data_IF_748470526273
#
_entry.id   IF_748470526273
#
_cell.length_a   1.000
_cell.length_b   1.000
_cell.length_c   1.000
_cell.angle_alpha   90.00
_cell.angle_beta   90.00
_cell.angle_gamma   90.00
#
_symmetry.space_group_name_H-M   'P 1'
#
loop_
_entity.id
_entity.type
_entity.pdbx_description
1 polymer ?
#
# COMPACT_ATOMS: atom_id res chain seq x y z
N UNK A 1 -7.17 -16.74 -4.51
CA UNK A 1 -6.60 -15.39 -5.01
C UNK A 1 -4.84 -15.19 -5.56
N UNK A 2 -4.08 -14.33 -6.16
CA UNK A 2 -2.97 -13.67 -6.38
C UNK A 2 -2.38 -13.31 -4.75
N UNK A 3 -0.49 -13.61 -4.50
CA UNK A 3 -0.22 -12.92 -3.50
C UNK A 3 0.85 -12.41 -4.13
N UNK A 4 1.09 -11.24 -3.08
CA UNK A 4 2.04 -10.32 -3.08
C UNK A 4 2.96 -9.96 -2.30
N UNK A 5 3.80 -9.13 -2.21
CA UNK A 5 4.56 -8.99 -0.85
C UNK A 5 5.60 -7.48 -0.92
N UNK A 6 5.45 -6.59 -0.36
CA UNK A 6 6.43 -5.30 -0.05
C UNK A 6 7.74 -5.74 -0.31
N UNK A 7 8.09 -4.41 -1.44
CA UNK A 7 9.73 -4.51 -2.03
C UNK A 7 10.76 -4.53 -0.92
N UNK A 8 9.93 -4.25 0.42
CA UNK A 8 10.98 -3.79 1.58
C UNK A 8 11.66 -5.36 2.16
N UNK A 9 10.80 -6.25 1.87
CA UNK A 9 11.09 -7.51 2.39
C UNK A 9 12.23 -8.57 1.58
N UNK A 10 12.56 -7.92 0.31
CA UNK A 10 13.86 -8.89 -0.12
C UNK A 10 14.85 -7.78 -0.78
N UNK A 11 14.28 -6.74 -1.02
CA UNK A 11 15.32 -5.41 -1.48
C UNK A 11 15.72 -4.99 -0.65
N UNK A 12 16.92 -4.03 -0.89
CA UNK A 12 17.51 -2.57 -0.37
C UNK A 12 16.43 -1.89 -1.08
N UNK A 13 17.31 -0.87 -2.01
CA UNK A 13 17.32 0.49 -2.50
C UNK A 13 17.53 0.37 -3.42
N UNK A 14 16.96 -1.27 -4.13
CA UNK A 14 16.72 -1.39 -5.80
C UNK A 14 16.82 -2.66 -5.92
N UNK A 15 15.92 -2.72 -7.40
CA UNK A 15 15.62 -4.28 -7.45
C UNK A 15 16.85 -5.53 -7.43
N UNK A 16 16.84 -6.47 -7.21
CA UNK A 16 18.14 -7.24 -7.60
C UNK A 16 17.17 -8.68 -8.34
N UNK A 17 18.03 -9.13 -9.19
CA UNK A 17 17.91 -10.60 -9.79
C UNK A 17 17.73 -11.17 -8.88
N UNK A 18 18.30 -11.55 -7.82
CA UNK A 18 18.55 -12.72 -6.81
C UNK A 18 17.13 -12.46 -5.78
N UNK A 19 17.26 -11.19 -5.51
CA UNK A 19 15.82 -10.72 -4.66
C UNK A 19 14.40 -11.11 -5.60
N UNK A 20 14.56 -10.86 -6.79
CA UNK A 20 13.41 -11.22 -8.10
C UNK A 20 13.32 -12.73 -8.25
N UNK A 21 14.03 -13.30 -8.16
CA UNK A 21 14.19 -14.77 -8.20
C UNK A 21 13.81 -15.80 -6.74
N UNK A 22 14.37 -14.73 -5.78
CA UNK A 22 13.58 -15.28 -4.35
C UNK A 22 12.46 -15.14 -4.08
N UNK A 23 11.79 -13.83 -4.13
CA UNK A 23 10.30 -13.46 -4.21
C UNK A 23 9.77 -14.92 -4.63
N UNK A 24 10.19 -15.40 -5.95
CA UNK A 24 9.28 -16.03 -7.24
C UNK A 24 9.71 -17.39 -6.72
N UNK A 25 10.97 -18.03 -6.24
CA UNK A 25 11.06 -19.14 -5.49
C UNK A 25 10.07 -19.61 -4.69
N UNK A 26 9.72 -18.76 -3.67
CA UNK A 26 9.35 -18.60 -2.25
C UNK A 26 7.48 -18.91 -2.73
N UNK A 27 7.28 -18.19 -3.73
CA UNK A 27 5.92 -18.65 -4.10
C UNK A 27 5.15 -17.54 -4.32
N UNK A 28 5.52 -16.27 -4.22
CA UNK A 28 4.39 -14.89 -4.73
C UNK A 28 4.60 -14.87 -6.10
N UNK A 29 3.15 -14.17 -6.83
CA UNK A 29 3.27 -13.55 -7.72
C UNK A 29 3.14 -12.04 -8.62
N UNK A 30 3.15 -11.17 -6.97
CA UNK A 30 3.44 -9.97 -7.61
C UNK A 30 4.35 -9.28 -6.36
N UNK A 31 4.87 -8.34 -6.63
CA UNK A 31 5.27 -7.10 -5.83
C UNK A 31 4.65 -5.49 -5.86
N UNK A 32 4.61 -5.14 -4.67
CA UNK A 32 3.83 -3.88 -4.11
C UNK A 32 5.51 -3.23 -3.99
N UNK A 33 5.25 -2.36 -5.20
CA UNK A 33 6.78 -1.36 -5.10
C UNK A 33 6.42 -0.46 -4.39
N UNK A 34 7.68 -0.19 -3.61
CA UNK A 34 7.20 0.87 -2.55
C UNK A 34 8.27 1.99 -2.33
N UNK A 35 9.68 1.23 -3.77
CA UNK A 35 10.85 2.53 -3.61
C UNK A 35 9.85 3.91 -3.76
N UNK A 36 8.54 4.48 -5.10
CA UNK A 36 8.00 5.83 -4.93
C UNK A 36 7.52 5.89 -3.56
N UNK A 37 7.50 5.73 -2.50
CA UNK A 37 7.20 6.16 -1.57
C UNK A 37 8.11 7.22 -0.41
N UNK A 38 9.54 6.97 -0.67
CA UNK A 38 10.74 7.86 -0.82
C UNK A 38 11.13 9.09 -1.61
N UNK A 39 10.81 10.14 -1.69
CA UNK A 39 11.47 11.24 -2.70
C UNK A 39 12.61 11.64 -3.13
N UNK A 40 13.18 10.65 -1.67
CA UNK A 40 15.06 10.92 -1.89
C UNK A 40 15.80 9.73 -2.86
N UNK A 41 15.07 8.73 -3.27
CA UNK A 41 15.80 8.02 -3.87
C UNK A 41 15.90 7.87 -5.33
N UNK A 42 17.02 7.14 -5.46
CA UNK A 42 17.68 7.91 -6.86
C UNK A 42 16.85 8.05 -8.08
N UNK A 43 16.14 6.26 -7.79
CA UNK A 43 15.07 6.75 -9.04
C UNK A 43 13.86 8.10 -8.98
N UNK A 44 13.90 8.29 -7.78
CA UNK A 44 12.87 9.19 -8.07
C UNK A 44 13.80 10.58 -8.55
N UNK A 45 14.99 10.94 -8.43
CA UNK A 45 15.69 11.88 -8.61
C UNK A 45 15.99 11.60 -10.39
N UNK A 46 15.33 10.99 -11.34
CA UNK A 46 15.80 11.00 -12.92
C UNK A 46 14.94 11.85 -13.40
N UNK A 47 14.82 12.25 -15.08
CA UNK A 47 14.16 13.21 -15.21
C UNK A 47 13.79 12.94 -16.85
N UNK A 48 13.07 13.25 -17.59
CA UNK A 48 12.14 13.09 -18.68
C UNK A 48 12.23 11.61 -19.33
N UNK A 49 13.03 11.39 -20.59
CA UNK A 49 13.52 10.05 -21.03
C UNK A 49 14.25 9.17 -20.12
N UNK A 50 14.79 9.15 -19.38
CA UNK A 50 15.69 8.47 -18.69
C UNK A 50 14.31 8.17 -17.63
N UNK A 51 14.21 8.81 -16.86
CA UNK A 51 12.80 8.44 -15.71
C UNK A 51 12.30 7.29 -16.56
N UNK A 52 11.76 7.60 -17.68
CA UNK A 52 10.90 6.58 -18.11
C UNK A 52 11.41 5.31 -18.66
N UNK A 53 12.59 5.09 -19.38
CA UNK A 53 13.37 4.19 -19.59
C UNK A 53 13.64 3.69 -18.61
N UNK A 54 14.09 4.22 -17.16
CA UNK A 54 13.93 3.27 -15.81
C UNK A 54 13.04 2.32 -15.08
N UNK A 55 11.86 3.27 -15.29
CA UNK A 55 11.04 2.72 -14.70
C UNK A 55 10.31 0.97 -15.96
N UNK A 56 10.71 1.47 -16.61
CA UNK A 56 9.95 0.54 -18.30
C UNK A 56 10.99 -0.83 -18.06
N UNK A 57 12.60 -0.45 -17.86
CA UNK A 57 13.11 -1.89 -17.68
C UNK A 57 13.01 -2.01 -16.32
N UNK A 58 13.14 -1.58 -14.85
CA UNK A 58 12.70 -2.29 -13.83
C UNK A 58 11.01 -2.98 -13.72
N UNK A 59 9.82 -2.61 -14.68
CA UNK A 59 8.52 -3.56 -15.27
C UNK A 59 9.25 -4.55 -15.85
N UNK A 60 10.24 -4.70 -16.90
CA UNK A 60 10.66 -5.59 -17.87
C UNK A 60 11.80 -6.97 -17.36
N UNK A 61 12.50 -6.26 -15.52
CA UNK A 61 12.93 -7.07 -15.16
C UNK A 61 12.23 -8.08 -14.40
N UNK A 62 10.71 -7.25 -13.79
CA UNK A 62 10.13 -7.94 -12.83
C UNK A 62 9.76 -9.22 -13.49
N UNK A 63 9.11 -8.75 -15.14
CA UNK A 63 7.69 -9.44 -15.72
C UNK A 63 9.16 -10.73 -16.06
N UNK A 64 9.96 -10.47 -16.58
CA UNK A 64 11.09 -11.92 -16.85
C UNK A 64 11.62 -12.69 -15.68
N UNK A 65 11.63 -12.26 -14.40
CA UNK A 65 11.06 -13.23 -13.54
C UNK A 65 10.10 -13.90 -13.03
N UNK A 66 8.81 -13.37 -14.04
CA UNK A 66 7.97 -14.28 -13.37
C UNK A 66 6.89 -13.75 -12.68
N UNK A 67 7.09 -12.21 -12.41
CA UNK A 67 6.14 -11.60 -11.38
C UNK A 67 5.94 -10.39 -12.33
N UNK A 68 4.50 -10.25 -11.07
CA UNK A 68 3.35 -8.98 -11.42
C UNK A 68 3.94 -7.80 -10.42
N UNK A 69 3.88 -6.44 -10.91
CA UNK A 69 3.62 -5.51 -9.98
C UNK A 69 2.38 -5.44 -9.67
N UNK A 70 1.84 -5.40 -8.59
CA UNK A 70 0.26 -5.58 -8.29
C UNK A 70 -0.24 -4.06 -8.09
N UNK A 71 0.70 -3.42 -6.85
CA UNK A 71 0.70 -2.09 -6.73
C UNK A 71 1.44 -1.18 -6.27
N UNK A 72 1.79 0.24 -6.43
CA UNK A 72 3.01 0.99 -6.05
C UNK A 72 2.33 1.95 -4.59
N UNK A 73 3.55 2.08 -3.80
CA UNK A 73 2.72 3.22 -2.83
C UNK A 73 3.32 4.69 -3.04
N UNK A 74 2.62 5.07 -3.74
CA UNK A 74 3.18 6.68 -3.31
C UNK A 74 3.90 7.62 -2.30
N UNK A 75 4.33 8.56 -3.00
CA UNK A 75 5.26 9.47 -1.48
C UNK A 75 4.56 9.91 -0.32
N UNK A 76 5.67 9.44 0.66
CA UNK A 76 5.13 9.27 1.98
C UNK A 76 5.84 9.59 2.57
N UNK A 77 6.16 10.68 3.56
CA UNK A 77 7.24 11.21 4.19
C UNK A 77 6.46 11.49 6.07
N UNK A 78 7.08 11.19 6.97
CA UNK A 78 7.28 11.03 8.38
C UNK A 78 7.84 12.14 9.11
N UNK A 79 7.98 13.08 10.12
CA UNK A 79 6.66 13.51 10.24
C UNK A 79 5.74 14.06 9.02
N UNK A 80 4.20 14.11 8.94
CA UNK A 80 3.36 14.48 7.54
C UNK A 80 4.41 16.20 7.22
N UNK A 81 4.14 16.51 6.00
CA UNK A 81 4.73 18.05 5.99
C UNK A 81 3.48 18.45 4.64
N UNK A 82 2.15 18.29 5.30
CA UNK A 82 1.12 19.09 4.78
C UNK A 82 0.79 20.88 4.80
N UNK A 83 1.33 21.29 5.92
CA UNK A 83 0.54 22.24 6.62
C UNK A 83 0.02 23.17 5.75
N UNK A 84 1.03 23.68 4.92
CA UNK A 84 0.86 24.78 3.95
C UNK A 84 0.43 24.56 2.25
N UNK A 85 -0.79 25.45 2.18
CA UNK A 85 -0.77 25.35 0.32
C UNK A 85 0.16 24.74 -0.23
N UNK A 86 1.54 25.17 0.25
CA UNK A 86 2.95 25.36 -0.64
C UNK A 86 3.42 23.93 -0.36
N UNK A 87 3.46 22.74 0.44
CA UNK A 87 3.89 21.86 0.87
C UNK A 87 2.84 20.71 0.42
N UNK A 88 1.42 21.13 0.04
CA UNK A 88 0.59 20.41 -0.36
C UNK A 88 0.53 20.74 -1.78
N UNK A 89 0.85 21.65 -2.90
CA UNK A 89 1.12 21.43 -4.28
C UNK A 89 2.63 20.77 -4.68
N UNK A 90 3.20 21.08 -3.34
CA UNK A 90 4.82 20.19 -3.97
C UNK A 90 4.13 18.62 -3.54
N UNK A 91 3.90 18.38 -3.05
CA UNK A 91 3.21 16.65 -2.69
C UNK A 91 2.73 16.76 -3.80
N UNK A 92 1.91 17.36 -4.53
CA UNK A 92 0.50 16.95 -5.61
C UNK A 92 1.88 16.86 -6.83
N UNK A 93 2.52 17.19 -7.10
CA UNK A 93 3.39 17.16 -8.00
C UNK A 93 4.36 15.73 -7.79
N UNK A 94 5.12 15.84 -6.95
CA UNK A 94 5.87 14.24 -6.55
C UNK A 94 4.51 13.59 -6.80
N UNK A 95 3.27 12.96 -5.92
CA UNK A 95 1.97 12.03 -6.52
C UNK A 95 1.61 12.02 -7.86
N UNK A 96 2.04 13.07 -8.54
CA UNK A 96 1.48 13.26 -10.37
C UNK A 96 2.38 12.68 -10.95
N UNK A 97 3.91 12.36 -10.25
CA UNK A 97 4.95 11.92 -10.79
C UNK A 97 4.81 10.48 -10.77
N UNK A 98 4.73 10.21 -9.38
CA UNK A 98 4.49 8.85 -9.02
C UNK A 98 3.69 8.60 -9.47
N UNK A 99 2.45 8.63 -10.13
CA UNK A 99 1.56 8.10 -11.28
C UNK A 99 1.72 8.05 -12.36
N UNK A 100 2.78 8.50 -12.63
CA UNK A 100 3.17 8.25 -14.23
C UNK A 100 4.33 6.73 -13.74
N UNK A 101 5.31 7.00 -12.94
CA UNK A 101 5.85 6.22 -12.77
C UNK A 101 5.19 4.82 -12.42
N UNK A 102 4.58 5.08 -11.87
CA UNK A 102 3.27 3.66 -11.60
C UNK A 102 3.10 3.06 -13.09
N UNK A 103 2.16 3.82 -13.64
CA UNK A 103 1.55 3.46 -15.12
C UNK A 103 3.17 2.66 -16.46
N UNK A 104 4.37 3.61 -15.63
CA UNK A 104 5.22 2.57 -16.78
C UNK A 104 6.08 1.65 -16.31
N UNK A 105 5.75 1.07 -14.90
CA UNK A 105 5.65 -0.06 -14.27
C UNK A 105 4.79 -0.95 -14.58
N UNK A 106 3.65 -0.87 -15.02
CA UNK A 106 2.57 -1.50 -15.67
C UNK A 106 1.46 -1.57 -14.54
N UNK A 107 1.65 -1.14 -13.01
CA UNK A 107 0.95 -1.39 -12.16
C UNK A 107 -0.66 -0.81 -12.39
N UNK A 108 -1.82 -1.96 -12.17
CA UNK A 108 -2.99 -1.02 -12.44
C UNK A 108 -3.31 0.54 -10.88
N UNK A 109 -2.34 0.16 -9.98
CA UNK A 109 -2.96 1.28 -8.52
C UNK A 109 -1.58 1.62 -8.09
N UNK A 110 -1.88 2.73 -7.18
CA UNK A 110 -1.26 3.52 -6.30
C UNK A 110 -1.48 3.44 -4.81
N UNK A 111 -1.10 2.67 -3.72
CA UNK A 111 -1.97 3.81 -2.37
C UNK A 111 -1.51 4.94 -2.16
N UNK A 112 -1.78 5.91 -1.56
CA UNK A 112 -1.92 6.55 -0.73
C UNK A 112 -2.10 7.01 0.51
N UNK A 113 -1.86 7.58 1.36
CA UNK A 113 -2.20 8.48 2.25
C UNK A 113 -2.92 9.47 2.58
N UNK A 114 -3.94 9.51 3.43
CA UNK A 114 -4.51 11.09 3.80
C UNK A 114 -3.62 12.36 3.88
N UNK A 115 -3.38 13.87 3.19
CA UNK A 115 -3.30 14.58 3.10
C UNK A 115 -3.51 14.91 4.89
N UNK A 116 -2.31 15.35 5.74
CA UNK A 116 -2.47 15.81 7.41
C UNK A 116 -1.94 17.18 7.59
N UNK A 117 -3.00 18.00 7.34
CA UNK A 117 -2.97 18.92 7.43
C UNK A 117 -2.08 20.10 9.01
N UNK A 118 -2.53 19.32 9.93
CA UNK A 118 -2.34 19.38 11.43
C UNK A 118 -1.30 18.50 12.19
N UNK A 119 -0.64 17.61 10.90
CA UNK A 119 -0.01 16.28 11.27
C UNK A 119 -0.42 15.22 11.73
N UNK A 120 -0.18 14.29 12.37
CA UNK A 120 -0.62 12.90 13.31
C UNK A 120 -1.02 13.17 14.56
N UNK A 121 -0.90 14.23 15.21
CA UNK A 121 -1.36 14.84 16.94
C UNK A 121 -2.30 15.44 17.20
N UNK A 122 -2.80 15.91 16.29
CA UNK A 122 -3.62 16.73 16.45
C UNK A 122 -4.70 16.77 15.32
N UNK A 123 -6.07 16.59 15.64
CA UNK A 123 -7.24 16.83 14.68
C UNK A 123 -8.15 18.45 15.19
N UNK A 124 -7.57 19.43 15.14
CA UNK A 124 -8.33 20.65 15.66
C UNK A 124 -9.65 21.03 15.16
N UNK A 125 -9.56 20.74 13.57
CA UNK A 125 -10.45 20.86 12.62
C UNK A 125 -10.82 20.01 11.93
N UNK A 126 -11.67 18.80 12.16
CA UNK A 126 -11.88 17.72 11.32
C UNK A 126 -12.83 17.71 10.14
N UNK A 127 -13.47 18.93 10.14
CA UNK A 127 -14.27 19.80 8.73
C UNK A 127 -13.30 20.11 7.59
N UNK A 128 -12.35 21.01 8.14
CA UNK A 128 -11.41 21.49 7.57
C UNK A 128 -10.19 20.39 6.55
N UNK A 129 -9.88 19.26 7.59
CA UNK A 129 -9.27 18.03 7.21
C UNK A 129 -9.58 17.57 6.07
N UNK A 130 -11.08 17.24 6.30
CA UNK A 130 -11.86 16.57 5.54
C UNK A 130 -12.41 17.41 3.92
N UNK A 131 -12.27 18.74 3.65
CA UNK A 131 -12.60 19.34 2.82
C UNK A 131 -11.33 19.47 2.17
N UNK A 132 -10.38 19.30 2.58
CA UNK A 132 -8.95 19.45 2.19
C UNK A 132 -8.38 18.47 1.03
N UNK A 133 -8.74 17.22 1.78
CA UNK A 133 -8.33 16.09 1.41
C UNK A 133 -9.55 15.37 0.60
N UNK A 134 -11.01 16.04 0.52
CA UNK A 134 -11.94 15.96 -0.84
C UNK A 134 -11.47 17.04 -1.69
N UNK A 135 -10.88 17.78 -1.68
CA UNK A 135 -10.36 19.17 -3.01
C UNK A 135 -8.98 18.38 -3.56
N UNK A 136 -7.72 18.06 -2.89
CA UNK A 136 -7.03 17.37 -3.56
C UNK A 136 -6.79 16.05 -4.30
N UNK A 137 -7.60 15.52 -3.62
CA UNK A 137 -7.90 14.06 -4.14
C UNK A 137 -8.69 13.81 -5.34
N UNK A 138 -9.67 15.02 -5.63
CA UNK A 138 -10.75 15.06 -6.96
C UNK A 138 -9.85 15.74 -7.97
N UNK A 139 -8.56 16.12 -7.51
CA UNK A 139 -7.95 16.92 -8.84
C UNK A 139 -6.86 15.94 -8.79
N UNK A 140 -6.25 14.97 -8.26
CA UNK A 140 -5.37 14.01 -7.78
C UNK A 140 -5.75 13.02 -9.25
N UNK A 141 -7.07 12.27 -8.74
CA UNK A 141 -7.99 11.39 -9.71
C UNK A 141 -7.72 11.85 -11.00
N UNK A 142 -8.11 13.01 -11.34
CA UNK A 142 -8.17 13.59 -12.91
C UNK A 142 -6.72 13.21 -13.22
N UNK A 143 -5.67 13.68 -12.80
CA UNK A 143 -4.64 13.07 -13.07
C UNK A 143 -4.32 11.57 -13.36
N UNK A 144 -5.03 10.51 -12.24
CA UNK A 144 -4.95 8.95 -11.90
C UNK A 144 -5.82 8.67 -13.40
N UNK A 145 -6.59 8.99 -13.69
CA UNK A 145 -7.48 8.43 -14.74
C UNK A 145 -6.87 8.61 -16.34
N UNK A 146 -5.79 9.96 -16.29
CA UNK A 146 -5.34 10.43 -17.86
C UNK A 146 -3.97 9.08 -17.93
N UNK A 147 -3.43 8.83 -16.62
CA UNK A 147 -2.40 7.87 -16.73
C UNK A 147 -2.70 6.47 -16.68
N UNK A 148 -4.23 5.81 -16.60
CA UNK A 148 -4.34 4.69 -16.44
C UNK A 148 -4.48 4.03 -15.20
N UNK A 149 -4.22 4.45 -13.69
CA UNK A 149 -4.00 4.13 -12.52
C UNK A 149 -5.44 4.55 -11.66
N UNK A 150 -5.03 3.18 -10.92
CA UNK A 150 -6.19 3.66 -9.19
C UNK A 150 -5.53 4.43 -8.72
N UNK A 151 -6.17 5.22 -8.01
CA UNK A 151 -5.53 5.54 -6.50
C UNK A 151 -6.66 5.16 -5.48
N UNK A 152 -5.44 4.36 -4.93
CA UNK A 152 -6.14 3.78 -3.36
C UNK A 152 -5.77 4.26 -2.30
N UNK A 153 -6.96 4.76 -1.39
CA UNK A 153 -6.86 5.79 -0.31
C UNK A 153 -7.05 4.56 0.97
N UNK A 154 -5.62 4.81 1.47
CA UNK A 154 -5.57 3.89 2.83
C UNK A 154 -5.99 4.19 4.36
N UNK A 155 -6.86 3.79 5.13
CA UNK A 155 -6.46 4.20 6.10
C UNK A 155 -5.42 3.76 6.94
N UNK A 156 -5.44 4.85 8.20
CA UNK A 156 -4.32 4.95 8.85
C UNK A 156 -4.08 4.59 9.83
N UNK A 157 -3.31 4.33 10.64
CA UNK A 157 -2.97 3.90 12.24
C UNK A 157 -3.08 5.54 13.68
N UNK A 158 -4.19 6.17 13.04
CA UNK A 158 -3.85 7.53 13.82
C UNK A 158 -5.56 7.56 14.45
N UNK A 159 -6.70 6.67 15.58
CA UNK A 159 -7.32 6.99 15.99
C UNK A 159 -8.19 7.85 16.39
N UNK A 160 -7.60 8.82 16.15
CA UNK A 160 -8.18 10.37 17.11
C UNK A 160 -7.51 11.40 15.52
N UNK A 161 -7.52 10.84 14.32
CA UNK A 161 -7.19 11.77 13.29
C UNK A 161 -8.65 11.27 12.33
N UNK A 162 -8.87 12.39 11.58
CA UNK A 162 -9.77 11.93 10.80
C UNK A 162 -9.14 11.70 9.43
N UNK A 163 -10.09 10.56 8.31
CA UNK A 163 -9.60 9.78 7.46
C UNK A 163 -8.18 8.89 7.85
N UNK A 164 -8.77 8.24 9.48
CA UNK A 164 -7.65 7.10 9.60
C UNK A 164 -8.79 6.18 9.53
N UNK A 165 -9.99 5.95 10.72
CA UNK A 165 -10.90 4.59 10.29
C UNK A 165 -11.08 4.16 8.87
N UNK A 166 -11.13 2.98 8.56
CA UNK A 166 -12.15 2.56 7.43
C UNK A 166 -13.11 3.18 6.90
N UNK A 167 -13.63 3.34 7.81
CA UNK A 167 -15.19 3.99 7.53
C UNK A 167 -15.64 4.83 7.04
N UNK A 168 -14.50 6.08 7.98
CA UNK A 168 -14.11 7.69 6.94
C UNK A 168 -13.67 7.25 5.47
N UNK A 169 -12.40 6.74 5.91
CA UNK A 169 -12.21 6.30 3.90
C UNK A 169 -13.00 6.20 2.92
N UNK A 170 -13.92 5.23 3.44
CA UNK A 170 -14.93 4.79 2.64
C UNK A 170 -15.84 6.01 2.42
N UNK A 171 -16.53 6.76 3.29
CA UNK A 171 -17.18 7.66 2.76
C UNK A 171 -16.70 9.01 2.26
N UNK A 172 -15.50 8.96 2.32
CA UNK A 172 -15.05 10.22 1.06
C UNK A 172 -14.77 9.44 -0.56
N UNK A 173 -14.22 8.07 -0.29
CA UNK A 173 -13.71 7.72 -1.51
C UNK A 173 -15.79 7.57 -2.30
N UNK A 174 -16.76 7.00 -1.85
CA UNK A 174 -18.08 7.26 -1.67
C UNK A 174 -18.85 9.20 -2.16
N UNK A 175 -17.85 10.03 -1.22
CA UNK A 175 -18.48 11.62 -2.08
C UNK A 175 -17.51 11.74 -3.20
N UNK A 176 -16.26 11.28 -3.77
CA UNK A 176 -15.51 11.46 -4.50
C UNK A 176 -16.17 10.48 -5.80
N UNK A 177 -16.77 8.95 -5.61
CA UNK A 177 -17.64 8.21 -6.46
C UNK A 177 -16.77 8.36 -7.82
N UNK A 178 -15.67 7.82 -7.99
CA UNK A 178 -14.66 7.49 -9.38
C UNK A 178 -14.31 6.52 -9.02
N UNK A 179 -14.16 5.80 -10.47
CA UNK A 179 -13.74 4.73 -10.54
C UNK A 179 -12.32 4.51 -10.52
N UNK A 180 -11.90 5.53 -10.72
CA UNK A 180 -10.52 5.57 -10.50
C UNK A 180 -9.55 5.89 -9.14
N UNK A 181 -10.36 6.17 -8.35
CA UNK A 181 -10.48 6.27 -6.55
C UNK A 181 -11.12 5.32 -5.45
N UNK A 182 -10.46 4.53 -5.16
CA UNK A 182 -10.87 2.87 -4.44
C UNK A 182 -9.55 3.27 -3.59
N UNK A 183 -10.43 2.11 -2.72
CA UNK A 183 -9.61 1.32 -1.13
C UNK A 183 -8.30 0.90 -1.08
N UNK A 184 -7.58 1.17 -0.21
CA UNK A 184 -6.59 0.21 0.12
C UNK A 184 -6.84 -0.18 2.01
N UNK A 185 -7.02 -1.25 2.40
CA UNK A 185 -7.45 -1.84 3.36
C UNK A 185 -5.98 -2.30 3.94
N UNK A 186 -6.04 -1.27 4.64
CA UNK A 186 -4.87 -2.12 5.99
C UNK A 186 -5.14 -2.23 7.00
N UNK A 187 -4.60 -3.91 7.28
CA UNK A 187 -5.41 -4.80 8.47
C UNK A 187 -4.56 -4.30 9.22
N UNK A 188 -3.71 -4.29 9.86
CA UNK A 188 -2.69 -3.77 11.14
C UNK A 188 -3.83 -2.37 11.32
N UNK A 189 -3.69 -1.34 10.72
CA UNK A 189 -4.26 0.12 11.15
C UNK A 189 -5.81 -0.34 11.42
N UNK A 190 -5.93 -0.81 11.07
CA UNK A 190 -7.72 -1.25 11.05
C UNK A 190 -7.55 -1.87 12.80
N UNK A 191 -6.70 -2.45 13.28
CA UNK A 191 -6.38 -3.18 14.19
C UNK A 191 -5.86 -2.30 15.55
N UNK A 192 -5.21 -1.17 15.34
CA UNK A 192 -4.92 -0.02 15.92
C UNK A 192 -6.00 0.99 16.19
N UNK A 193 -6.93 1.34 15.42
CA UNK A 193 -8.03 2.20 14.97
C UNK A 193 -9.37 1.47 15.89
N UNK A 194 -8.89 -0.08 15.86
CA UNK A 194 -9.91 -1.20 17.09
C UNK A 194 -11.26 -1.48 16.40
N UNK A 195 -10.82 -1.55 15.25
CA UNK A 195 -11.61 -1.95 13.39
C UNK A 195 -11.10 -3.33 13.70
N UNK A 196 -12.06 -4.36 13.59
CA UNK A 196 -12.31 -5.90 12.64
C UNK A 196 -11.66 -5.54 10.91
N UNK A 197 -10.69 -5.86 10.70
CA UNK A 197 -10.50 -5.86 9.40
C UNK A 197 -11.61 -6.87 8.01
N UNK A 198 -11.95 -7.68 9.39
CA UNK A 198 -12.93 -8.97 8.38
C UNK A 198 -14.17 -8.04 8.43
N UNK A 199 -14.74 -7.39 9.50
CA UNK A 199 -16.04 -6.36 9.29
C UNK A 199 -16.08 -5.18 8.02
N UNK A 200 -14.47 -4.75 7.89
CA UNK A 200 -14.25 -3.73 7.20
C UNK A 200 -14.20 -4.09 5.46
N UNK A 201 -14.22 -5.45 5.51
CA UNK A 201 -13.76 -6.04 4.28
C UNK A 201 -15.07 -6.56 3.95
N UNK A 202 -16.24 -7.12 4.95
CA UNK A 202 -17.90 -7.34 4.73
C UNK A 202 -18.70 -5.82 4.10
N UNK A 203 -18.55 -5.26 4.50
CA UNK A 203 -19.07 -3.90 4.95
C UNK A 203 -18.62 -2.84 3.08
N UNK A 204 -17.10 -3.00 2.98
CA UNK A 204 -16.84 -2.31 1.87
C UNK A 204 -15.85 -2.87 0.77
N UNK A 205 -16.17 -4.17 0.41
CA UNK A 205 -15.42 -5.60 0.05
C UNK A 205 -15.27 -4.49 -1.58
N UNK A 206 -16.31 -4.58 -2.47
CA UNK A 206 -16.65 -4.25 -3.39
C UNK A 206 -15.40 -2.53 -3.69
N UNK A 207 -14.95 -1.72 -2.89
CA UNK A 207 -14.64 -0.81 -3.31
C UNK A 207 -12.97 -0.78 -2.86
N UNK A 208 -12.60 -2.02 -1.94
CA UNK A 208 -11.35 -2.64 -1.69
C UNK A 208 -10.58 -3.28 -3.31
N UNK A 209 -9.56 -2.48 -3.64
CA UNK A 209 -9.07 -2.79 -4.59
C UNK A 209 -7.63 -3.17 -4.56
N UNK A 210 -7.06 -3.04 -3.02
CA UNK A 210 -5.84 -3.43 -2.46
C UNK A 210 -5.75 -3.60 -1.21
N UNK A 211 -4.62 -4.33 -0.64
CA UNK A 211 -4.38 -4.76 0.50
C UNK A 211 -3.27 -4.39 1.16
N UNK A 212 -3.12 -4.11 2.19
CA UNK A 212 -1.32 -4.13 2.89
C UNK A 212 -1.94 -4.73 3.93
N UNK A 213 -1.62 -6.17 4.25
CA UNK A 213 -1.48 -7.42 5.30
C UNK A 213 -0.55 -7.21 6.27
N UNK A 214 -0.83 -7.23 7.47
CA UNK A 214 0.46 -7.51 8.46
C UNK A 214 -0.19 -7.05 9.92
N UNK A 215 -0.21 -7.99 10.66
CA UNK A 215 -0.61 -7.99 12.11
C UNK A 215 0.16 -6.97 13.15
N UNK A 216 -0.48 -6.38 14.00
CA UNK A 216 0.03 -6.02 15.53
C UNK A 216 -0.36 -6.37 16.73
N UNK A 217 -0.15 -5.30 17.74
CA UNK A 217 -0.53 -5.67 18.94
C UNK A 217 -1.99 -4.89 19.24
N UNK A 218 -2.42 -4.22 18.19
CA UNK A 218 -4.17 -3.23 18.87
C UNK A 218 -3.97 -2.12 19.21
N UNK A 219 -2.40 -1.56 19.16
CA UNK A 219 -2.06 -0.36 19.59
C UNK A 219 -0.85 0.29 18.81
N UNK A 220 0.13 -0.44 18.34
CA UNK A 220 0.91 0.27 17.67
C UNK A 220 1.05 -0.21 16.10
N UNK A 221 1.49 0.27 15.27
CA UNK A 221 1.51 -0.10 13.84
C UNK A 221 2.92 -0.87 13.83
N UNK A 222 2.93 -2.57 13.84
CA UNK A 222 4.27 -2.82 14.20
C UNK A 222 5.04 -3.69 12.67
N UNK A 223 3.73 -4.11 11.73
CA UNK A 223 4.31 -4.64 10.80
C UNK A 223 4.12 -5.71 11.12
N UNK A 224 3.73 -6.31 12.27
CA UNK A 224 4.44 -8.09 12.26
C UNK A 224 3.53 -9.20 11.25
N UNK A 225 4.55 -10.33 11.50
CA UNK A 225 3.61 -11.24 10.52
C UNK A 225 2.16 -11.83 10.77
N UNK A 226 1.48 -12.33 10.18
CA UNK A 226 -0.18 -12.36 10.33
C UNK A 226 -0.15 -13.75 11.38
N UNK A 227 -0.88 -14.02 12.25
CA UNK A 227 -0.91 -14.64 13.18
C UNK A 227 0.20 -14.45 14.63
N UNK A 228 1.06 -13.51 14.71
CA UNK A 228 1.54 -12.86 16.03
C UNK A 228 1.03 -11.89 16.78
N UNK A 229 0.09 -11.54 15.74
CA UNK A 229 -0.44 -10.26 16.86
C UNK A 229 -2.15 -10.44 17.24
N UNK A 230 -3.00 -9.37 17.15
CA UNK A 230 -4.15 -9.63 17.72
C UNK A 230 -5.77 -9.89 16.85
N UNK A 231 -5.38 -9.96 15.27
CA UNK A 231 -6.15 -10.04 14.58
C UNK A 231 -6.39 -11.38 13.80
N UNK A 232 -7.95 -11.86 14.23
CA UNK A 232 -8.59 -12.91 13.85
C UNK A 232 -8.52 -13.40 12.07
N UNK A 233 -7.25 -13.73 11.76
CA UNK A 233 -7.35 -13.89 10.25
C UNK A 233 -8.24 -14.92 9.99
N UNK A 234 -8.40 -15.77 10.58
CA UNK A 234 -9.49 -17.11 10.58
C UNK A 234 -10.85 -16.09 9.70
N UNK A 235 -11.36 -15.17 10.53
CA UNK A 235 -12.88 -14.28 9.97
C UNK A 235 -11.60 -13.22 8.69
N UNK A 236 -11.34 -12.74 9.30
CA UNK A 236 -10.66 -11.82 7.88
C UNK A 236 -10.38 -13.13 6.74
N UNK A 237 -9.89 -14.17 6.42
CA UNK A 237 -9.83 -14.86 5.62
C UNK A 237 -11.11 -15.39 5.01
N UNK A 238 -11.91 -15.52 6.08
CA UNK A 238 -14.03 -15.72 5.96
C UNK A 238 -14.60 -14.94 5.18
N UNK A 239 -14.10 -13.32 5.23
CA UNK A 239 -14.56 -12.14 4.77
C UNK A 239 -14.09 -11.93 3.36
N UNK A 240 -12.99 -12.49 3.04
CA UNK A 240 -12.51 -12.30 1.75
C UNK A 240 -13.53 -13.40 0.95
N UNK A 241 -13.35 -14.78 1.40
CA UNK A 241 -14.34 -15.27 0.30
C UNK A 241 -15.80 -15.17 0.34
N UNK A 242 -16.30 -14.39 1.64
CA UNK A 242 -18.03 -14.25 1.70
C UNK A 242 -18.19 -12.92 0.89
N UNK A 243 -17.26 -12.02 0.58
CA UNK A 243 -17.37 -11.31 -0.94
C UNK A 243 -16.66 -11.16 -1.73
N UNK A 244 -16.57 -12.12 -2.16
CA UNK A 244 -15.88 -12.94 -3.51
C UNK A 244 -15.04 -11.95 -3.47
N UNK A 245 -14.41 -11.36 -2.76
CA UNK A 245 -12.94 -10.61 -3.17
C UNK A 245 -11.60 -11.38 -3.88
N UNK A 246 -11.39 -10.75 -5.08
CA UNK A 246 -10.51 -11.91 -5.76
C UNK A 246 -9.18 -10.87 -5.92
N UNK A 247 -9.15 -9.65 -5.88
CA UNK A 247 -7.49 -8.43 -5.45
C UNK A 247 -6.14 -9.68 -5.09
N UNK A 248 -5.38 -8.81 -5.01
CA UNK A 248 -4.39 -9.40 -4.53
C UNK A 248 -3.86 -9.25 -3.04
N UNK A 249 -3.70 -10.35 -2.34
CA UNK A 249 -3.49 -10.64 -1.02
C UNK A 249 -1.97 -10.33 -0.68
N UNK A 250 -1.72 -8.83 -0.51
CA UNK A 250 -0.33 -8.21 -0.71
C UNK A 250 -0.10 -7.89 0.80
N UNK A 251 1.01 -8.69 1.46
CA UNK A 251 2.11 -8.75 2.73
C UNK A 251 2.70 -7.54 2.50
N UNK A 252 2.48 -6.85 3.57
CA UNK A 252 3.47 -5.29 3.85
C UNK A 252 3.77 -5.63 5.62
N UNK A 253 4.17 -7.08 5.74
CA UNK A 253 4.91 -7.58 6.73
C UNK A 253 6.23 -7.51 6.71
N UNK A 254 6.92 -7.04 8.05
CA UNK A 254 8.32 -6.73 8.19
C UNK A 254 8.59 -8.02 8.59
N UNK A 255 9.93 -8.89 7.63
CA UNK A 255 10.87 -9.51 8.11
C UNK A 255 11.78 -8.49 8.47
N UNK A 256 12.05 -8.68 9.82
CA UNK A 256 13.06 -7.49 10.35
C UNK A 256 14.41 -7.76 9.70
N UNK A 257 14.92 -7.04 9.32
CA UNK A 257 16.91 -7.56 8.67
C UNK A 257 17.59 -6.75 9.89
N UNK A 258 17.21 -7.06 10.70
CA UNK A 258 18.30 -7.02 11.82
C UNK A 258 19.76 -7.73 11.39
N UNK A 259 20.56 -8.06 11.57
CA UNK A 259 21.64 -9.03 11.79
C UNK A 259 21.68 -10.27 12.20
N UNK A 260 20.31 -10.81 10.90
CA UNK A 260 20.30 -12.41 10.71
C UNK A 260 21.21 -13.15 10.25
N UNK A 261 21.06 -14.40 10.46
CA UNK A 261 22.29 -15.84 9.08
C UNK A 261 20.96 -15.71 8.07
N UNK A 262 21.52 -15.74 6.77
CA UNK A 262 21.28 -15.62 5.70
C UNK A 262 19.98 -16.76 5.40
N UNK A 263 20.27 -18.10 5.98
CA UNK A 263 19.63 -19.10 6.18
C UNK A 263 17.83 -18.92 7.43
N UNK A 264 17.97 -18.00 8.01
CA UNK A 264 17.41 -17.77 9.16
C UNK A 264 16.34 -16.49 8.00
N UNK A 265 16.82 -15.71 7.57
CA UNK A 265 16.03 -14.35 6.39
C UNK A 265 15.34 -15.05 5.71
N UNK A 266 16.08 -16.38 5.00
CA UNK A 266 15.39 -17.20 3.88
C UNK A 266 13.71 -17.65 4.50
N UNK A 267 14.27 -18.83 5.87
CA UNK A 267 13.15 -19.31 6.16
C UNK A 267 12.36 -18.31 6.54
N UNK A 268 12.07 -17.43 7.14
CA UNK A 268 11.33 -16.30 7.61
C UNK A 268 10.37 -15.71 6.50
N UNK A 269 11.09 -15.39 5.30
CA UNK A 269 10.69 -15.18 3.81
C UNK A 269 9.75 -16.42 3.40
N UNK A 270 10.25 -17.05 3.37
CA UNK A 270 9.47 -18.92 2.92
C UNK A 270 8.04 -18.73 3.91
N UNK A 271 8.04 -18.95 5.40
CA UNK A 271 6.70 -19.01 6.10
C UNK A 271 5.84 -18.04 5.74
N UNK A 272 6.34 -16.46 5.57
CA UNK A 272 5.41 -15.33 5.16
C UNK A 272 4.94 -15.99 3.70
N UNK A 273 5.66 -16.16 3.23
CA UNK A 273 4.52 -16.72 1.91
C UNK A 273 4.09 -17.79 2.20
N UNK A 274 3.96 -18.75 2.65
CA UNK A 274 3.21 -19.59 3.19
C UNK A 274 1.86 -18.97 3.81
N UNK A 275 1.81 -18.20 4.70
CA UNK A 275 1.07 -17.85 4.91
C UNK A 275 0.15 -16.79 4.42
N UNK A 276 0.51 -16.41 3.63
CA UNK A 276 0.29 -15.90 2.07
C UNK A 276 -1.03 -16.45 1.45
N UNK A 277 -0.25 -17.68 0.95
CA UNK A 277 -0.84 -18.63 0.34
C UNK A 277 -1.96 -18.92 1.27
N UNK A 278 -1.57 -19.58 2.40
CA UNK A 278 -3.13 -20.09 3.22
C UNK A 278 -3.89 -19.07 3.37
N UNK A 279 -4.06 -17.34 3.57
CA UNK A 279 -5.11 -16.26 4.01
C UNK A 279 -5.09 -16.33 2.18
N UNK A 280 -4.80 -16.62 1.05
CA UNK A 280 -5.42 -16.64 -0.06
C UNK A 280 -6.44 -17.42 -0.64
N UNK A 281 -6.23 -18.58 -0.18
CA UNK A 281 -7.18 -19.70 0.26
C UNK A 281 -6.72 -20.69 -1.33
N UNK A 282 -4.85 -20.86 -1.44
CA UNK A 282 -4.21 -21.62 -2.23
C UNK A 282 -3.71 -22.92 -1.84
N UNK A 283 -4.30 -23.63 -0.77
CA UNK A 283 -4.15 -24.93 0.08
C UNK A 283 -4.94 -25.77 0.41
#
# INVERSE_FOLDING_TARGET
MKTGIETGAYFGDRLTDEGLAQAKAHGYDCLDYQFLADTNWEGYALQGQTFDAFFREEARRVQAAGLEICQTHGPWRYPPQDATPQDRQERFEKMSRALHATALLGSPCMVIHPIMPFGVQLNPDPEEFWALNLEYYRRLTSIARQEGVILCLENMPFPNLTLSRPDEIFALVKEIDDAFFRICLDTGHCAVCGVSPATAVRRMGPWIDTLHVHDNDGIRDLHQIPYEGVIDWTDFARALSETCWNGVLSLEAGVSRGQKPAWLLDQQRRSLAQIAASLAGNF
#
